data_IF_665296436273
#
_entry.id   IF_665296436273
#
_cell.length_a   1.000
_cell.length_b   1.000
_cell.length_c   1.000
_cell.angle_alpha   90.00
_cell.angle_beta   90.00
_cell.angle_gamma   90.00
#
_symmetry.space_group_name_H-M   'P 1'
#
loop_
_entity.id
_entity.type
_entity.pdbx_description
1 polymer ?
#
# COMPACT_ATOMS: atom_id res chain seq x y z
N UNK A 1 43.41 29.06 30.98
CA UNK A 1 42.04 28.75 30.72
C UNK A 1 41.61 30.13 29.84
N UNK A 2 40.56 29.55 29.18
CA UNK A 2 39.23 30.91 28.66
C UNK A 2 39.91 31.85 27.53
N UNK A 3 39.38 32.25 26.46
CA UNK A 3 38.30 31.92 25.16
C UNK A 3 38.73 32.52 23.95
N UNK A 4 38.35 32.11 23.09
CA UNK A 4 38.46 32.43 21.74
C UNK A 4 36.81 32.83 21.39
N UNK A 5 36.17 33.71 20.83
CA UNK A 5 34.67 34.04 20.24
C UNK A 5 34.83 33.64 19.27
N UNK A 6 34.01 32.59 18.53
CA UNK A 6 33.26 32.48 17.28
C UNK A 6 32.06 33.02 17.64
N UNK A 7 31.78 33.91 16.51
CA UNK A 7 30.54 34.31 15.81
C UNK A 7 30.00 33.10 15.33
N UNK A 8 28.36 33.08 15.84
CA UNK A 8 27.51 32.61 14.96
C UNK A 8 26.75 33.90 13.81
N UNK A 9 27.33 33.21 12.38
CA UNK A 9 26.71 33.92 11.51
C UNK A 9 25.69 32.60 10.71
N UNK A 10 24.64 32.16 10.72
CA UNK A 10 23.77 31.59 9.90
C UNK A 10 22.61 31.25 10.05
N UNK A 11 22.07 31.84 9.45
CA UNK A 11 20.70 32.20 8.71
C UNK A 11 19.50 30.73 8.90
N UNK A 12 18.78 30.74 10.23
CA UNK A 12 18.13 29.54 9.77
C UNK A 12 17.03 29.87 8.53
N UNK A 13 17.05 29.19 7.74
CA UNK A 13 16.04 29.22 6.22
C UNK A 13 15.12 27.68 6.96
N UNK A 14 14.27 28.55 6.45
CA UNK A 14 12.83 27.58 6.82
C UNK A 14 12.75 26.31 5.72
N UNK A 15 12.69 25.45 5.97
CA UNK A 15 12.27 24.12 5.59
C UNK A 15 10.89 23.92 5.83
N UNK A 16 9.96 24.43 4.61
CA UNK A 16 8.81 23.92 4.09
C UNK A 16 8.11 22.60 4.39
N UNK A 17 7.70 21.92 5.09
CA UNK A 17 7.10 20.58 5.10
C UNK A 17 6.76 20.17 3.45
N UNK A 18 6.72 18.59 3.06
CA UNK A 18 7.00 18.42 1.93
C UNK A 18 5.44 18.48 1.04
N UNK A 19 5.16 18.71 0.05
CA UNK A 19 4.35 19.22 -0.70
C UNK A 19 3.19 17.85 -0.70
N UNK A 20 2.20 18.29 -0.36
CA UNK A 20 0.52 16.84 -0.01
C UNK A 20 1.01 16.26 -2.13
N UNK A 21 0.71 15.08 -1.93
CA UNK A 21 0.90 14.11 -3.32
C UNK A 21 -0.34 15.04 -4.01
N UNK A 22 -0.56 15.29 -5.20
CA UNK A 22 -1.15 15.57 -6.09
C UNK A 22 -2.49 14.83 -5.86
N UNK A 23 -3.48 16.07 -5.63
CA UNK A 23 -4.98 16.09 -5.93
C UNK A 23 -5.28 15.21 -7.06
N UNK A 24 -5.71 13.78 -7.33
CA UNK A 24 -6.15 13.82 -8.50
C UNK A 24 -8.22 13.67 -8.29
N UNK A 25 -8.31 14.93 -9.29
CA UNK A 25 -9.78 14.88 -9.19
C UNK A 25 -10.72 13.76 -9.18
N UNK A 26 -11.81 13.78 -8.63
CA UNK A 26 -12.59 12.79 -8.57
C UNK A 26 -13.74 12.73 -10.32
N UNK A 27 -13.45 13.54 -10.94
CA UNK A 27 -14.54 13.87 -11.85
C UNK A 27 -14.18 13.08 -13.45
N UNK A 28 -13.01 13.03 -13.12
CA UNK A 28 -12.73 11.78 -14.50
C UNK A 28 -13.59 10.62 -14.65
N UNK A 29 -13.85 10.11 -13.79
CA UNK A 29 -14.50 8.57 -13.39
C UNK A 29 -16.04 8.65 -14.19
N UNK A 30 -16.23 9.95 -14.01
CA UNK A 30 -18.06 9.83 -13.97
C UNK A 30 -18.65 9.62 -15.79
N UNK A 31 -17.83 10.15 -16.12
CA UNK A 31 -18.13 10.58 -17.88
C UNK A 31 -18.31 8.89 -18.97
N UNK A 32 -17.88 8.18 -18.54
CA UNK A 32 -18.03 7.13 -19.25
C UNK A 32 -19.09 5.91 -19.39
N UNK A 33 -20.38 6.66 -18.56
CA UNK A 33 -21.48 5.97 -17.60
C UNK A 33 -22.70 5.82 -18.75
N UNK A 34 -22.67 6.42 -19.68
CA UNK A 34 -24.28 6.86 -20.67
C UNK A 34 -24.39 5.68 -21.73
N UNK A 35 -23.96 4.89 -21.79
CA UNK A 35 -23.94 4.22 -23.24
C UNK A 35 -22.68 2.18 -22.46
N UNK A 36 -22.69 2.20 -21.25
CA UNK A 36 -21.88 0.56 -21.14
C UNK A 36 -23.06 -0.10 -20.37
N UNK A 37 -22.75 -1.42 -20.86
CA UNK A 37 -24.09 -2.20 -20.11
C UNK A 37 -23.73 -2.25 -18.88
N UNK A 38 -25.16 -2.80 -18.20
CA UNK A 38 -25.15 -2.64 -16.75
C UNK A 38 -23.93 -3.98 -16.08
N UNK A 39 -23.49 -3.13 -15.20
CA UNK A 39 -22.14 -4.20 -14.80
C UNK A 39 -20.49 -3.87 -15.26
N UNK A 40 -20.71 -3.22 -16.64
CA UNK A 40 -19.62 -2.75 -17.38
C UNK A 40 -18.49 -1.38 -16.01
N UNK A 41 -17.79 -2.16 -15.51
CA UNK A 41 -16.70 -1.25 -15.14
C UNK A 41 -15.66 -1.31 -16.13
N UNK A 42 -15.05 0.09 -16.39
CA UNK A 42 -14.07 0.21 -17.09
C UNK A 42 -12.95 -0.66 -16.61
N UNK A 43 -11.77 -1.03 -17.72
CA UNK A 43 -10.62 -1.45 -17.55
C UNK A 43 -9.71 -0.20 -16.64
N UNK A 44 -8.95 -0.71 -15.80
CA UNK A 44 -7.90 0.85 -15.01
C UNK A 44 -7.56 1.28 -15.99
N UNK A 45 -7.56 2.78 -16.16
CA UNK A 45 -7.00 3.25 -17.36
C UNK A 45 -5.62 3.27 -17.44
N UNK A 46 -5.06 4.21 -18.88
CA UNK A 46 -3.25 3.87 -17.92
C UNK A 46 -2.62 5.10 -17.43
N UNK A 47 -3.66 5.73 -17.16
CA UNK A 47 -2.93 7.01 -15.92
C UNK A 47 -3.47 6.80 -14.71
N UNK A 48 -4.35 5.87 -14.46
CA UNK A 48 -4.74 4.94 -12.80
C UNK A 48 -3.54 4.24 -12.52
N UNK A 49 -2.72 3.30 -13.96
CA UNK A 49 -1.63 2.51 -13.73
C UNK A 49 -0.65 3.19 -13.25
N UNK A 50 -0.39 4.00 -14.34
CA UNK A 50 0.93 5.41 -13.87
C UNK A 50 0.75 5.92 -12.61
N UNK A 51 -0.42 6.29 -12.05
CA UNK A 51 -0.36 6.81 -10.44
C UNK A 51 0.02 5.71 -9.82
N UNK A 52 -0.55 4.24 -9.72
CA UNK A 52 -0.03 3.20 -8.94
C UNK A 52 1.50 3.04 -9.06
N UNK A 53 2.02 3.28 -9.97
CA UNK A 53 3.74 2.85 -10.52
C UNK A 53 4.21 3.69 -9.96
N UNK A 54 3.92 5.50 -9.99
CA UNK A 54 4.47 6.47 -9.29
C UNK A 54 4.12 6.24 -7.74
N UNK A 55 3.48 6.34 -7.08
CA UNK A 55 3.10 5.40 -5.83
C UNK A 55 4.12 4.69 -4.76
N UNK A 56 4.25 3.12 -5.75
CA UNK A 56 4.87 2.20 -5.94
C UNK A 56 6.77 2.23 -5.84
N UNK A 57 6.97 3.41 -6.70
CA UNK A 57 7.78 3.60 -7.39
C UNK A 57 9.33 2.33 -8.24
N UNK A 58 7.85 1.59 -9.01
CA UNK A 58 8.34 0.67 -9.54
C UNK A 58 7.49 0.82 -11.29
N UNK A 59 8.27 0.47 -12.11
CA UNK A 59 7.42 0.34 -13.48
C UNK A 59 7.28 -1.23 -13.99
N UNK A 60 6.12 -1.64 -14.13
CA UNK A 60 5.61 -3.05 -14.58
C UNK A 60 5.98 -2.88 -15.61
N UNK A 61 6.89 -4.50 -16.14
CA UNK A 61 6.67 -4.99 -17.56
C UNK A 61 5.32 -5.06 -18.09
N UNK A 62 4.42 -6.29 -17.15
CA UNK A 62 3.02 -6.12 -17.09
C UNK A 62 2.60 -5.69 -16.69
N UNK A 63 1.47 -4.23 -17.05
CA UNK A 63 0.62 -3.41 -16.90
C UNK A 63 -0.15 -4.11 -16.08
N UNK A 64 -0.62 -5.48 -16.62
CA UNK A 64 -2.70 -6.04 -16.01
C UNK A 64 -1.95 -6.73 -15.10
N UNK A 65 -0.53 -6.85 -14.16
CA UNK A 65 -0.38 -6.88 -12.72
C UNK A 65 -0.98 -6.05 -11.81
N UNK A 66 -0.87 -4.89 -12.14
CA UNK A 66 -1.44 -3.81 -11.22
C UNK A 66 -3.45 -3.86 -11.43
N UNK A 67 -3.82 -4.14 -12.61
CA UNK A 67 -4.55 -4.45 -12.63
C UNK A 67 -5.95 -6.00 -11.55
N UNK A 68 -4.43 -6.88 -11.97
CA UNK A 68 -4.95 -8.01 -11.27
C UNK A 68 -4.81 -7.57 -9.72
N UNK A 69 -4.00 -7.10 -9.23
CA UNK A 69 -3.20 -6.89 -7.74
C UNK A 69 -4.65 -5.90 -6.94
N UNK A 70 -5.42 -5.02 -8.06
CA UNK A 70 -6.07 -4.07 -7.47
C UNK A 70 -7.53 -4.59 -7.86
N UNK A 71 -8.07 -6.24 -7.86
CA UNK A 71 -9.03 -6.31 -8.46
C UNK A 71 -9.78 -7.06 -7.10
N UNK A 72 -10.72 -7.03 -6.57
CA UNK A 72 -11.21 -7.50 -5.52
C UNK A 72 -12.23 -9.01 -5.90
N UNK A 73 -12.36 -9.71 -5.25
CA UNK A 73 -13.38 -11.13 -5.52
C UNK A 73 -14.75 -10.83 -6.01
N UNK A 74 -15.38 -9.74 -5.42
CA UNK A 74 -16.63 -9.32 -5.82
C UNK A 74 -16.68 -8.42 -7.17
N UNK A 75 -15.69 -8.17 -7.82
CA UNK A 75 -15.43 -7.58 -8.67
C UNK A 75 -15.81 -8.47 -10.06
N UNK A 76 -16.38 -9.57 -10.31
CA UNK A 76 -16.55 -10.45 -11.35
C UNK A 76 -17.45 -11.45 -10.75
N UNK A 77 -19.17 -11.79 -11.56
CA UNK A 77 -20.21 -12.45 -10.75
C UNK A 77 -20.24 -13.39 -12.37
N UNK A 78 -19.99 -14.36 -11.80
CA UNK A 78 -19.69 -15.26 -11.34
C UNK A 78 -18.08 -15.06 -10.89
N UNK A 79 -18.00 -15.45 -9.66
CA UNK A 79 -16.41 -15.39 -9.45
C UNK A 79 -15.08 -15.75 -9.94
N UNK A 80 -14.36 -15.47 -10.42
CA UNK A 80 -13.60 -16.16 -11.34
C UNK A 80 -11.94 -16.37 -10.73
N UNK A 81 -11.41 -17.50 -10.07
CA UNK A 81 -10.45 -17.69 -9.06
C UNK A 81 -9.45 -17.41 -10.65
N UNK A 82 -8.24 -16.94 -9.98
CA UNK A 82 -7.46 -16.19 -10.91
C UNK A 82 -7.31 -14.61 -11.82
N UNK A 83 -8.45 -14.35 -11.56
CA UNK A 83 -8.63 -12.94 -12.10
C UNK A 83 -8.79 -12.09 -11.41
N UNK A 84 -8.12 -12.33 -10.24
CA UNK A 84 -8.64 -11.49 -8.70
C UNK A 84 -7.29 -11.60 -7.59
N UNK A 85 -6.97 -10.43 -6.65
CA UNK A 85 -5.87 -9.96 -5.86
C UNK A 85 -5.61 -11.30 -5.51
N UNK A 86 -6.11 -12.48 -4.97
CA UNK A 86 -5.90 -13.06 -3.78
C UNK A 86 -4.93 -14.26 -4.46
N UNK A 87 -4.38 -14.45 -5.20
CA UNK A 87 -3.32 -15.33 -5.69
C UNK A 87 -1.90 -14.26 -5.40
N UNK A 88 -2.05 -13.31 -5.55
CA UNK A 88 -1.20 -11.81 -5.39
C UNK A 88 -0.63 -11.86 -4.42
N UNK A 89 -2.01 -11.66 -3.60
CA UNK A 89 -2.03 -11.59 -1.73
C UNK A 89 -1.06 -12.47 -1.55
N UNK A 90 -1.27 -14.00 -1.69
CA UNK A 90 -0.69 -15.57 -1.29
C UNK A 90 0.96 -15.24 -1.32
N UNK A 91 1.00 -14.75 -2.45
CA UNK A 91 2.39 -14.85 -2.93
C UNK A 91 3.43 -13.69 -1.82
N UNK A 92 2.78 -12.25 -2.02
CA UNK A 92 3.29 -11.25 -1.27
C UNK A 92 3.60 -11.34 0.27
N UNK A 93 2.16 -12.07 0.77
CA UNK A 93 2.45 -11.79 2.28
C UNK A 93 3.69 -12.90 2.30
N UNK A 94 3.96 -13.72 1.96
CA UNK A 94 5.25 -14.99 2.38
C UNK A 94 6.28 -13.87 1.80
N UNK A 95 6.54 -12.80 0.71
CA UNK A 95 7.65 -12.32 0.77
C UNK A 95 7.72 -11.20 1.56
N UNK A 96 6.71 -10.31 2.05
CA UNK A 96 6.62 -9.44 2.90
C UNK A 96 7.17 -10.16 4.41
N UNK A 97 6.88 -11.53 5.04
CA UNK A 97 7.18 -12.06 6.02
C UNK A 97 8.38 -12.29 5.80
N UNK A 98 8.88 -12.95 4.76
CA UNK A 98 10.66 -12.92 4.67
C UNK A 98 11.11 -11.17 4.87
N UNK A 99 11.42 -10.85 4.09
CA UNK A 99 11.52 -9.25 4.25
C UNK A 99 11.47 -8.66 4.92
N UNK A 100 10.71 -9.12 5.54
CA UNK A 100 10.66 -8.15 7.17
C UNK A 100 11.63 -9.34 8.51
N UNK A 101 11.40 -10.33 8.43
CA UNK A 101 12.16 -11.50 8.73
C UNK A 101 13.75 -11.41 8.71
N UNK A 102 14.02 -10.93 7.51
CA UNK A 102 15.28 -10.64 7.19
C UNK A 102 16.02 -9.25 7.86
N UNK A 103 14.77 -8.29 8.02
CA UNK A 103 15.62 -7.17 8.27
C UNK A 103 15.70 -7.17 9.86
N UNK A 104 15.15 -7.67 10.75
CA UNK A 104 14.70 -7.91 11.94
C UNK A 104 16.14 -8.86 12.66
N UNK A 105 16.22 -9.86 11.20
CA UNK A 105 17.18 -10.87 12.07
C UNK A 105 18.54 -10.12 11.96
N UNK A 106 18.98 -9.10 10.87
CA UNK A 106 19.43 -8.59 10.38
C UNK A 106 20.01 -7.12 11.50
N UNK A 107 19.48 -6.13 12.03
CA UNK A 107 19.22 -5.46 12.74
C UNK A 107 19.44 -5.96 14.27
N UNK A 108 18.70 -7.05 14.70
CA UNK A 108 18.82 -7.30 16.17
C UNK A 108 19.21 -8.40 16.08
N UNK A 109 21.02 -8.40 16.30
CA UNK A 109 21.77 -9.52 16.67
C UNK A 109 22.16 -10.39 17.73
N UNK A 110 20.91 -9.98 18.48
CA UNK A 110 21.15 -9.84 20.12
C UNK A 110 20.38 -10.75 20.51
N UNK A 111 19.04 -10.56 19.72
CA UNK A 111 17.76 -11.25 20.79
C UNK A 111 17.30 -12.31 20.02
N UNK A 112 16.75 -13.27 21.18
CA UNK A 112 16.57 -14.49 21.04
C UNK A 112 15.22 -14.46 19.63
N UNK A 113 14.75 -15.78 19.41
CA UNK A 113 13.51 -16.31 18.44
C UNK A 113 12.12 -15.16 18.87
N UNK A 114 11.88 -15.54 20.04
CA UNK A 114 10.87 -15.22 20.46
C UNK A 114 10.53 -13.62 20.41
N UNK A 115 11.47 -12.56 20.96
CA UNK A 115 11.50 -11.41 20.43
C UNK A 115 11.91 -11.22 19.46
N UNK A 116 11.98 -11.56 18.35
CA UNK A 116 12.37 -11.12 16.82
C UNK A 116 11.03 -11.82 15.98
N UNK A 117 9.86 -13.05 16.32
CA UNK A 117 9.33 -12.84 15.92
C UNK A 117 7.75 -12.13 16.54
N UNK A 118 7.95 -11.43 17.67
CA UNK A 118 6.97 -10.41 18.06
C UNK A 118 7.48 -9.05 17.21
N UNK A 119 8.26 -9.03 16.66
CA UNK A 119 9.10 -7.38 15.93
C UNK A 119 8.49 -7.82 14.68
N UNK A 120 8.72 -9.26 13.89
CA UNK A 120 8.48 -9.54 12.65
C UNK A 120 6.97 -8.97 12.70
N UNK A 121 6.28 -10.05 13.91
CA UNK A 121 4.25 -9.40 14.10
C UNK A 121 3.81 -8.73 14.45
N UNK A 122 4.96 -6.87 15.06
CA UNK A 122 4.25 -6.30 15.28
C UNK A 122 4.47 -5.15 13.76
N UNK A 123 5.48 -5.49 12.96
CA UNK A 123 5.58 -4.59 11.46
C UNK A 123 4.60 -5.28 10.37
N UNK A 124 4.58 -6.77 10.77
CA UNK A 124 3.39 -6.90 9.49
C UNK A 124 2.28 -7.54 10.25
N UNK A 125 1.74 -6.27 9.90
CA UNK A 125 0.15 -6.15 11.11
C UNK A 125 -1.09 -6.06 9.84
N UNK A 126 -2.06 -6.45 9.89
CA UNK A 126 -3.37 -6.34 9.25
C UNK A 126 -3.46 -4.51 8.94
N UNK A 127 -3.60 -3.86 10.40
CA UNK A 127 -4.14 -2.42 10.66
C UNK A 127 -2.75 -1.52 9.92
N UNK A 128 -1.77 -1.88 10.11
CA UNK A 128 -0.78 -1.47 9.88
C UNK A 128 -0.32 -1.28 8.20
N UNK A 129 -0.82 -2.64 7.41
CA UNK A 129 -0.80 -2.40 5.81
C UNK A 129 -2.24 -1.84 5.57
N UNK A 130 -3.35 -1.96 6.02
CA UNK A 130 -4.30 -0.61 5.95
C UNK A 130 -4.13 0.23 5.27
N UNK A 131 -3.21 0.65 6.75
CA UNK A 131 -3.03 2.25 6.84
C UNK A 131 -2.39 2.54 5.60
N UNK A 132 -1.11 2.14 5.17
CA UNK A 132 -0.32 2.10 3.70
C UNK A 132 -1.30 2.12 3.17
N UNK A 133 -2.17 1.53 2.66
CA UNK A 133 -3.39 1.35 1.07
C UNK A 133 -3.88 2.71 1.49
N UNK A 134 -3.98 3.47 2.78
CA UNK A 134 -4.86 4.94 3.07
C UNK A 134 -4.22 5.52 2.83
N UNK A 135 -2.80 5.81 3.34
CA UNK A 135 -2.19 7.24 3.37
C UNK A 135 -0.98 7.07 2.10
N UNK A 136 -0.91 6.13 1.20
CA UNK A 136 -0.89 5.93 -0.30
C UNK A 136 -1.57 5.55 -0.93
N UNK A 137 -2.75 6.36 -0.71
CA UNK A 137 -4.19 6.44 -1.93
C UNK A 137 -4.09 5.08 -3.17
N UNK A 138 -3.78 4.02 -2.42
CA UNK A 138 -4.24 2.88 -3.16
C UNK A 138 -5.15 2.39 -3.49
N UNK A 139 -5.81 2.96 -1.93
CA UNK A 139 -7.85 2.41 -1.84
C UNK A 139 -8.37 2.79 -2.78
N UNK A 140 -8.59 3.83 -3.81
CA UNK A 140 -8.86 5.05 -4.41
C UNK A 140 -9.04 4.29 -5.65
N UNK A 141 -8.04 3.11 -6.09
CA UNK A 141 -8.03 1.85 -6.94
C UNK A 141 -8.37 1.07 -6.99
N UNK A 142 -8.84 0.45 -6.02
CA UNK A 142 -9.32 -0.44 -5.55
C UNK A 142 -10.71 -0.96 -6.50
N UNK A 143 -10.83 -2.20 -7.08
CA UNK A 143 -11.86 -2.02 -7.81
C UNK A 143 -12.77 -3.74 -7.47
N UNK A 144 -13.75 -3.08 -6.98
CA UNK A 144 -14.97 -4.18 -6.10
C UNK A 144 -16.74 -3.60 -6.42
N UNK A 145 -17.59 -4.91 -6.45
CA UNK A 145 -18.79 -4.29 -6.31
C UNK A 145 -19.75 -4.91 -5.00
N UNK A 146 -18.63 -4.66 -4.13
CA UNK A 146 -19.18 -4.96 -2.76
C UNK A 146 -19.72 -3.10 -2.00
N UNK A 147 -21.10 -2.80 -1.98
CA UNK A 147 -21.60 -1.56 -1.44
C UNK A 147 -21.15 -1.33 0.29
N UNK A 148 -20.73 -2.76 0.61
CA UNK A 148 -20.76 -2.53 2.06
C UNK A 148 -19.11 -1.68 2.21
N UNK A 149 -18.39 -2.42 1.39
CA UNK A 149 -17.03 -2.13 2.16
C UNK A 149 -16.88 -0.94 1.63
N UNK A 150 -17.68 -0.14 0.89
CA UNK A 150 -16.95 1.49 0.73
C UNK A 150 -17.24 2.36 2.05
N UNK A 151 -18.72 1.91 2.59
CA UNK A 151 -18.72 2.30 3.98
C UNK A 151 -17.84 2.16 4.69
N UNK A 152 -17.13 0.64 5.17
CA UNK A 152 -16.08 -0.05 6.31
C UNK A 152 -14.92 1.03 5.63
N UNK A 153 -14.74 1.33 4.62
CA UNK A 153 -12.81 1.99 4.05
C UNK A 153 -13.65 3.40 4.57
N UNK A 154 -14.40 4.05 4.47
CA UNK A 154 -14.97 5.45 4.95
C UNK A 154 -14.76 5.48 6.22
N UNK A 155 -15.46 5.25 7.37
CA UNK A 155 -15.41 4.30 8.92
C UNK A 155 -13.58 4.29 9.53
N UNK A 156 -13.26 3.46 8.66
CA UNK A 156 -11.52 3.12 9.02
C UNK A 156 -10.73 4.24 8.66
N UNK A 157 -11.04 4.95 7.74
CA UNK A 157 -10.15 6.76 7.40
C UNK A 157 -10.49 7.96 8.31
N UNK A 158 -11.67 7.58 8.71
CA UNK A 158 -12.30 8.83 10.18
C UNK A 158 -12.13 8.05 11.04
N UNK A 159 -12.10 6.96 11.50
CA UNK A 159 -11.19 6.79 13.07
C UNK A 159 -10.09 6.45 13.08
N UNK A 160 -8.83 6.19 11.93
CA UNK A 160 -7.17 6.66 11.74
C UNK A 160 -7.09 7.70 12.55
N UNK A 161 -7.44 8.92 12.86
CA UNK A 161 -7.14 9.76 13.16
C UNK A 161 -6.99 9.93 14.80
N UNK A 162 -8.20 9.06 14.81
CA UNK A 162 -8.27 9.01 17.01
C UNK A 162 -6.60 8.06 17.50
N UNK A 163 -6.29 7.58 16.50
CA UNK A 163 -4.94 6.30 16.29
C UNK A 163 -4.14 6.49 15.29
N UNK A 164 -2.78 7.20 15.60
CA UNK A 164 -2.29 8.05 14.79
C UNK A 164 -0.89 7.17 14.20
N UNK A 165 -0.61 6.49 14.98
CA UNK A 165 0.35 5.24 14.93
C UNK A 165 -0.38 3.83 14.49
N UNK A 166 -0.81 3.34 15.48
CA UNK A 166 -1.82 2.16 15.31
C UNK A 166 -2.78 2.24 16.72
N UNK A 167 -3.62 1.04 16.36
CA UNK A 167 -4.50 1.37 17.16
C UNK A 167 -4.96 0.21 18.26
N UNK A 168 -4.01 -0.55 18.06
CA UNK A 168 -3.63 -2.38 19.02
C UNK A 168 -4.93 -2.70 19.34
N UNK A 169 -5.94 -3.19 17.79
CA UNK A 169 -6.93 -3.90 17.82
C UNK A 169 -8.08 -2.47 18.56
N UNK A 170 -8.15 -1.81 18.64
CA UNK A 170 -9.41 -0.85 18.86
C UNK A 170 -10.30 -0.48 17.43
N UNK A 171 -9.38 -0.48 16.39
CA UNK A 171 -9.96 -0.38 15.17
C UNK A 171 -10.33 -1.70 14.40
N UNK A 172 -11.28 -1.79 13.41
CA UNK A 172 -11.55 -3.10 12.64
C UNK A 172 -11.11 -2.88 11.12
N UNK A 173 -9.76 -2.38 10.97
CA UNK A 173 -9.70 -2.23 9.45
C UNK A 173 -10.23 -3.09 8.12
N UNK A 174 -10.61 -2.91 7.09
CA UNK A 174 -11.01 -3.71 6.06
C UNK A 174 -10.48 -4.70 5.24
N UNK A 175 -9.90 -5.70 5.84
CA UNK A 175 -9.17 -6.53 5.63
C UNK A 175 -8.31 -6.35 3.88
N UNK A 176 -9.34 -6.07 3.11
CA UNK A 176 -9.00 -6.10 1.35
C UNK A 176 -7.71 -5.01 1.54
N UNK A 177 -8.16 -3.99 2.35
CA UNK A 177 -6.86 -2.63 2.40
C UNK A 177 -5.61 -3.48 2.71
N UNK A 178 -4.96 -4.44 3.61
CA UNK A 178 -4.06 -5.28 3.54
C UNK A 178 -3.97 -5.90 2.62
N UNK A 179 -4.82 -6.61 2.00
CA UNK A 179 -4.45 -7.90 0.92
C UNK A 179 -4.06 -6.93 -0.49
N UNK A 180 -4.53 -6.33 -0.61
CA UNK A 180 -4.08 -5.13 -1.44
C UNK A 180 -2.99 -4.45 -1.70
N UNK A 181 -1.96 -4.60 -0.46
CA UNK A 181 -0.44 -4.16 -0.33
C UNK A 181 0.21 -4.99 -0.52
N UNK A 182 -0.11 -6.46 0.20
CA UNK A 182 0.31 -8.03 -0.24
C UNK A 182 0.15 -8.19 -1.66
N UNK A 183 -1.12 -7.86 -2.45
CA UNK A 183 -0.89 -8.38 -3.46
C UNK A 183 0.12 -7.47 -4.48
N UNK A 184 0.24 -6.35 -4.37
CA UNK A 184 0.74 -5.36 -5.28
C UNK A 184 2.24 -5.93 -4.54
N UNK A 185 3.09 -5.90 -3.58
CA UNK A 185 3.98 -6.41 -3.21
C UNK A 185 4.44 -7.73 -4.38
N UNK A 186 3.62 -9.22 -4.38
CA UNK A 186 3.36 -9.83 -4.78
C UNK A 186 3.37 -9.65 -6.00
N UNK A 187 2.96 -8.85 -6.88
CA UNK A 187 3.00 -8.17 -8.49
C UNK A 187 4.39 -8.19 -8.66
N UNK A 188 5.15 -7.13 -7.66
CA UNK A 188 6.44 -6.58 -8.31
C UNK A 188 7.27 -7.61 -8.05
N UNK A 189 6.87 -8.71 -7.08
CA UNK A 189 7.78 -10.08 -6.97
C UNK A 189 7.66 -10.83 -8.21
N UNK A 190 6.43 -10.72 -8.73
CA UNK A 190 6.15 -11.82 -9.97
C UNK A 190 6.93 -10.97 -11.46
N UNK A 191 6.22 -9.62 -11.51
CA UNK A 191 7.13 -8.95 -12.73
C UNK A 191 8.48 -8.95 -12.54
N UNK A 192 8.91 -8.87 -11.32
CA UNK A 192 10.39 -8.60 -11.12
C UNK A 192 11.52 -9.87 -11.77
N UNK A 193 10.72 -10.99 -12.34
CA UNK A 193 11.22 -12.57 -12.18
C UNK A 193 11.97 -13.26 -10.52
N UNK A 194 10.91 -12.95 -9.54
CA UNK A 194 10.98 -13.47 -8.26
C UNK A 194 12.61 -12.52 -7.67
N UNK A 195 12.87 -11.48 -7.99
CA UNK A 195 13.62 -10.38 -6.92
C UNK A 195 13.80 -9.59 -5.67
N UNK A 196 13.66 -10.25 -4.81
CA UNK A 196 13.90 -9.46 -3.47
C UNK A 196 14.59 -8.62 -3.15
N UNK A 197 15.45 -7.57 -4.07
CA UNK A 197 15.82 -6.37 -3.50
C UNK A 197 15.25 -5.32 -4.52
N UNK A 198 14.70 -5.81 -5.84
CA UNK A 198 13.58 -4.90 -6.32
C UNK A 198 12.09 -4.43 -5.54
N UNK A 199 11.67 -5.40 -5.02
CA UNK A 199 9.94 -5.11 -4.01
C UNK A 199 10.90 -4.73 -2.68
N UNK A 200 12.19 -5.00 -2.48
CA UNK A 200 12.79 -3.99 -1.11
C UNK A 200 12.86 -3.01 -1.53
N UNK A 201 13.07 -2.14 -3.25
CA UNK A 201 13.70 -0.36 -3.05
C UNK A 201 11.94 -0.33 -3.16
N UNK A 202 11.00 -0.41 -3.97
CA UNK A 202 9.63 -0.43 -4.17
C UNK A 202 9.05 -0.13 -3.04
N UNK A 203 9.35 -0.44 -1.66
CA UNK A 203 8.67 -0.56 -0.71
C UNK A 203 9.17 0.50 0.21
N UNK A 204 10.59 0.80 -0.03
CA UNK A 204 10.90 2.35 0.78
C UNK A 204 10.70 2.99 0.81
N UNK A 205 9.89 3.81 -0.26
CA UNK A 205 9.71 5.14 -0.90
C UNK A 205 8.34 6.10 -0.04
#
# INVERSE_FOLDING_TARGET
MAQAPLTPSGTEDEEEPPSMAPHVPREHREQHGKDAPPGFVPPMTAEDVAAVEAVLGYDFADKSLVELALTHGSFYYPYRPGDTYERLEYLGDGVLTCLMSREVFRTYRTLPPGPLTRLRAANVDTEKLARVAVVRGLHRFLRHKAPQLEGQIHIFIEEMCKYPVHSNGLLDPPKVLSDIVESLIGAIYFDSNFDQEEVWRASTL
#
